data_IF_792596455944
#
_entry.id   IF_792596455944
#
_cell.length_a   1.000
_cell.length_b   1.000
_cell.length_c   1.000
_cell.angle_alpha   90.00
_cell.angle_beta   90.00
_cell.angle_gamma   90.00
#
_symmetry.space_group_name_H-M   'P 1'
#
loop_
_entity.id
_entity.type
_entity.pdbx_description
1 polymer ?
#
# COMPACT_ATOMS: atom_id res chain seq x y z
N UNK A 1 20.26 -22.68 1.03
CA UNK A 1 20.83 -22.74 -0.58
C UNK A 1 21.85 -23.87 -0.84
N UNK A 2 23.31 -22.95 -0.84
CA UNK A 2 24.23 -23.28 -1.40
C UNK A 2 24.68 -24.66 -1.39
N UNK A 3 24.66 -25.27 -0.56
CA UNK A 3 25.39 -26.42 0.32
C UNK A 3 23.81 -27.11 -0.02
N UNK A 4 22.66 -26.99 0.00
CA UNK A 4 21.79 -28.01 0.36
C UNK A 4 21.25 -28.42 -1.20
N UNK A 5 21.33 -27.64 -2.33
CA UNK A 5 21.20 -28.44 -3.41
C UNK A 5 22.46 -28.77 -4.67
N UNK A 6 22.27 -30.54 -4.26
CA UNK A 6 23.33 -31.06 -5.31
C UNK A 6 23.80 -30.03 -6.52
N UNK A 7 25.05 -30.73 -6.81
CA UNK A 7 25.43 -29.80 -8.16
C UNK A 7 24.78 -30.42 -9.33
N UNK A 8 24.30 -29.98 -10.00
CA UNK A 8 23.67 -29.98 -11.41
C UNK A 8 23.50 -29.43 -12.85
N UNK A 9 23.63 -29.71 -14.14
CA UNK A 9 23.62 -29.16 -15.51
C UNK A 9 22.13 -29.47 -16.03
N UNK A 10 21.81 -28.32 -17.10
CA UNK A 10 20.67 -28.16 -17.44
C UNK A 10 20.91 -29.13 -19.24
N UNK A 11 20.84 -30.56 -19.23
CA UNK A 11 21.10 -30.70 -20.83
C UNK A 11 19.52 -30.89 -21.68
N UNK A 12 19.59 -29.99 -22.95
CA UNK A 12 18.68 -30.07 -23.56
C UNK A 12 17.09 -29.44 -22.69
N UNK A 13 17.27 -28.57 -21.85
CA UNK A 13 15.95 -28.44 -21.45
C UNK A 13 15.65 -29.16 -20.30
N UNK A 14 16.29 -30.27 -19.78
CA UNK A 14 16.30 -30.97 -18.78
C UNK A 14 17.45 -30.93 -17.41
N UNK A 15 16.83 -30.83 -16.53
CA UNK A 15 17.97 -30.39 -15.24
C UNK A 15 18.67 -32.02 -15.12
N UNK A 16 19.29 -32.43 -14.89
CA UNK A 16 20.40 -33.52 -14.74
C UNK A 16 21.66 -33.37 -13.83
N UNK A 17 21.56 -34.34 -12.97
CA UNK A 17 22.10 -34.21 -11.54
C UNK A 17 23.56 -34.78 -11.59
N UNK A 18 24.57 -34.02 -11.24
CA UNK A 18 26.01 -34.16 -11.80
C UNK A 18 26.72 -35.54 -10.82
N UNK A 19 26.29 -35.63 -9.66
CA UNK A 19 26.49 -36.36 -8.86
C UNK A 19 25.65 -37.90 -8.42
N UNK A 20 26.24 -38.65 -9.40
CA UNK A 20 26.08 -40.35 -9.38
C UNK A 20 26.20 -40.58 -7.76
N UNK A 21 26.73 -40.25 -6.92
CA UNK A 21 25.75 -40.53 -5.56
C UNK A 21 24.52 -40.23 -4.64
N UNK A 22 23.75 -38.98 -5.37
CA UNK A 22 22.80 -38.42 -5.27
C UNK A 22 21.74 -38.98 -5.83
N UNK A 23 20.88 -39.74 -5.67
CA UNK A 23 19.62 -40.78 -5.86
C UNK A 23 19.25 -39.46 -6.64
N UNK A 24 18.62 -40.15 -8.24
CA UNK A 24 17.73 -38.74 -8.59
C UNK A 24 16.05 -38.33 -7.87
N UNK A 25 15.80 -38.78 -6.51
CA UNK A 25 14.70 -38.59 -5.63
C UNK A 25 14.26 -37.36 -5.78
N UNK A 26 13.30 -36.89 -5.56
CA UNK A 26 12.90 -35.58 -4.92
C UNK A 26 13.44 -35.47 -3.63
N UNK A 27 14.02 -34.50 -3.23
CA UNK A 27 14.65 -33.77 -2.14
C UNK A 27 13.48 -32.86 -1.74
N UNK A 28 13.22 -32.49 -0.51
CA UNK A 28 12.34 -31.54 0.13
C UNK A 28 13.57 -31.33 0.99
N UNK A 29 13.27 -29.63 1.17
CA UNK A 29 14.31 -28.21 2.51
C UNK A 29 13.64 -27.71 2.63
N UNK A 30 13.41 -27.60 4.04
CA UNK A 30 12.45 -26.74 5.10
C UNK A 30 13.60 -25.36 5.13
N UNK A 31 13.16 -24.59 4.54
CA UNK A 31 13.37 -22.93 5.25
C UNK A 31 12.75 -22.64 5.37
N UNK A 32 12.19 -22.67 6.76
CA UNK A 32 11.30 -22.04 7.44
C UNK A 32 9.85 -21.91 6.90
N UNK A 33 9.66 -20.72 6.26
CA UNK A 33 8.00 -20.46 5.92
C UNK A 33 7.98 -20.58 4.26
N UNK A 34 9.21 -21.05 3.61
CA UNK A 34 9.25 -21.35 2.13
C UNK A 34 9.63 -23.20 2.22
N UNK A 35 9.35 -23.80 1.40
CA UNK A 35 10.21 -24.99 1.50
C UNK A 35 10.15 -25.25 -0.15
N UNK A 36 11.67 -25.90 -0.50
CA UNK A 36 12.46 -26.05 -1.39
C UNK A 36 11.95 -27.77 -1.55
N UNK A 37 11.41 -27.93 -2.88
CA UNK A 37 11.33 -29.63 -3.98
C UNK A 37 12.68 -29.02 -4.36
N UNK A 38 13.38 -30.08 -5.32
CA UNK A 38 14.80 -30.62 -6.19
C UNK A 38 14.11 -32.13 -6.41
N UNK A 39 13.84 -31.95 -8.03
CA UNK A 39 13.43 -33.22 -8.80
C UNK A 39 14.05 -33.21 -10.01
N UNK A 40 15.00 -34.01 -10.06
CA UNK A 40 15.75 -34.42 -11.12
C UNK A 40 15.24 -35.51 -12.25
N UNK A 41 14.46 -36.37 -11.85
CA UNK A 41 13.76 -37.81 -12.28
C UNK A 41 12.74 -37.37 -13.06
N UNK A 42 12.08 -36.07 -12.28
CA UNK A 42 10.53 -35.95 -13.41
C UNK A 42 9.43 -36.63 -12.76
N UNK A 43 9.86 -37.53 -11.45
CA UNK A 43 8.55 -37.39 -10.65
C UNK A 43 7.20 -36.86 -10.10
N UNK A 44 8.07 -35.23 -9.63
CA UNK A 44 7.08 -34.32 -9.49
C UNK A 44 6.20 -33.49 -10.26
N UNK A 45 5.45 -33.07 -9.96
CA UNK A 45 4.98 -32.26 -11.14
C UNK A 45 4.40 -31.06 -10.03
N UNK A 46 3.93 -29.86 -11.12
CA UNK A 46 3.16 -28.89 -10.76
C UNK A 46 1.94 -28.80 -9.71
N UNK A 47 1.43 -29.97 -10.18
CA UNK A 47 0.26 -30.67 -9.00
C UNK A 47 0.38 -30.65 -8.00
N UNK A 48 1.47 -31.81 -8.36
CA UNK A 48 1.90 -32.67 -7.00
C UNK A 48 2.57 -31.68 -5.98
N UNK A 49 3.24 -30.82 -6.71
CA UNK A 49 3.50 -28.93 -5.22
C UNK A 49 2.79 -28.72 -4.65
N UNK A 50 1.65 -28.00 -5.74
CA UNK A 50 0.44 -27.53 -4.87
C UNK A 50 -0.24 -28.31 -4.04
N UNK A 51 -0.09 -29.54 -4.27
CA UNK A 51 -0.82 -30.77 -3.06
C UNK A 51 -0.65 -30.51 -1.82
N UNK A 52 1.10 -30.40 -1.99
CA UNK A 52 1.95 -30.75 -1.20
C UNK A 52 2.15 -29.60 -0.11
N UNK A 53 2.00 -28.39 -0.61
CA UNK A 53 1.95 -26.70 -0.40
C UNK A 53 0.83 -26.63 0.89
N UNK A 54 -0.21 -27.51 0.72
CA UNK A 54 -1.40 -27.22 1.33
C UNK A 54 -1.46 -26.48 3.59
N UNK A 55 -0.26 -26.32 3.93
CA UNK A 55 -0.23 -25.76 5.33
C UNK A 55 1.25 -24.74 5.15
N UNK A 56 1.98 -24.34 3.99
CA UNK A 56 2.90 -23.50 3.72
C UNK A 56 2.71 -22.19 2.88
N UNK A 57 3.02 -20.77 3.34
CA UNK A 57 2.97 -19.68 2.84
C UNK A 57 2.85 -19.63 1.22
N UNK A 58 4.22 -20.65 0.99
CA UNK A 58 4.71 -21.03 -0.70
C UNK A 58 5.56 -22.33 -0.74
N UNK A 59 5.67 -22.49 -1.70
CA UNK A 59 7.52 -23.53 -1.81
C UNK A 59 7.58 -23.26 -3.42
N UNK A 60 8.93 -23.46 -3.79
CA UNK A 60 9.87 -23.68 -4.87
C UNK A 60 10.42 -24.52 -5.04
N UNK A 61 9.77 -24.98 -6.35
CA UNK A 61 10.40 -26.11 -6.63
C UNK A 61 11.03 -26.62 -8.09
N UNK A 62 12.17 -26.82 -7.85
CA UNK A 62 12.95 -27.32 -9.24
C UNK A 62 12.49 -28.37 -9.92
N UNK A 63 11.63 -28.31 -10.73
CA UNK A 63 11.26 -29.66 -11.92
C UNK A 63 12.40 -30.28 -12.60
N UNK A 64 11.74 -31.74 -13.36
CA UNK A 64 13.14 -31.74 -14.35
C UNK A 64 13.16 -30.68 -15.55
N UNK A 65 12.14 -29.94 -15.70
CA UNK A 65 12.40 -29.28 -17.17
C UNK A 65 11.96 -27.68 -16.83
N UNK A 66 11.27 -27.51 -15.71
CA UNK A 66 11.33 -25.71 -15.08
C UNK A 66 11.26 -26.13 -13.42
N UNK A 67 11.07 -24.34 -13.77
CA UNK A 67 11.21 -23.68 -12.00
C UNK A 67 9.82 -23.63 -11.70
N UNK A 68 9.17 -24.65 -10.79
CA UNK A 68 8.06 -23.74 -10.32
C UNK A 68 7.72 -23.03 -8.90
N UNK A 69 7.44 -21.77 -8.86
CA UNK A 69 6.93 -20.98 -7.58
C UNK A 69 5.44 -20.42 -7.55
N UNK A 70 5.69 -20.90 -6.31
CA UNK A 70 4.15 -20.71 -5.33
C UNK A 70 4.04 -20.04 -4.56
N UNK A 71 3.63 -18.94 -4.43
CA UNK A 71 3.47 -18.20 -3.34
C UNK A 71 2.12 -17.61 -2.95
N UNK A 72 1.28 -17.22 -1.97
CA UNK A 72 0.25 -15.96 -1.56
C UNK A 72 -0.94 -17.11 -2.62
N UNK A 73 -1.20 -18.00 -3.22
CA UNK A 73 -2.07 -18.43 -3.67
C UNK A 73 -1.94 -18.22 -5.59
N UNK A 74 -0.48 -17.70 -5.92
CA UNK A 74 -0.26 -17.82 -7.16
C UNK A 74 1.00 -18.35 -7.53
N UNK A 75 0.97 -19.38 -8.34
CA UNK A 75 1.69 -20.06 -9.03
C UNK A 75 2.13 -19.34 -10.03
N UNK A 76 3.46 -19.87 -10.62
CA UNK A 76 4.13 -19.43 -11.73
C UNK A 76 5.23 -20.91 -12.25
N UNK A 77 5.70 -20.94 -13.40
CA UNK A 77 6.12 -22.12 -14.11
C UNK A 77 7.16 -21.15 -14.81
N UNK A 78 8.36 -21.21 -15.12
CA UNK A 78 9.61 -20.72 -15.80
C UNK A 78 10.56 -21.84 -16.22
N UNK A 79 10.36 -22.16 -17.44
CA UNK A 79 11.55 -22.91 -18.13
C UNK A 79 13.04 -22.71 -17.50
N UNK A 80 14.02 -23.55 -17.38
CA UNK A 80 15.06 -22.97 -17.45
C UNK A 80 16.06 -22.55 -18.59
N UNK A 81 15.27 -22.56 -19.73
CA UNK A 81 15.87 -22.34 -21.13
C UNK A 81 15.41 -20.47 -21.30
N UNK A 82 14.39 -20.45 -20.79
CA UNK A 82 13.42 -18.96 -21.01
C UNK A 82 14.53 -17.76 -19.78
N UNK A 83 15.18 -18.40 -19.08
CA UNK A 83 16.05 -18.48 -17.57
C UNK A 83 17.43 -18.35 -18.19
N UNK A 84 17.73 -18.67 -19.22
CA UNK A 84 19.52 -19.23 -19.40
C UNK A 84 20.07 -19.68 -18.34
N UNK A 85 19.22 -20.15 -17.90
CA UNK A 85 20.03 -21.45 -16.56
C UNK A 85 20.55 -22.55 -17.33
N UNK A 86 21.99 -22.88 -17.28
CA UNK A 86 22.72 -24.31 -17.93
C UNK A 86 23.70 -25.33 -16.49
N UNK A 87 23.87 -24.46 -15.71
CA UNK A 87 24.19 -25.08 -14.57
C UNK A 87 23.81 -24.58 -13.41
N UNK A 88 24.47 -24.78 -12.07
CA UNK A 88 23.86 -24.81 -10.71
C UNK A 88 24.64 -23.01 -10.44
N UNK A 89 25.96 -22.57 -10.82
CA UNK A 89 26.78 -21.46 -10.92
C UNK A 89 26.17 -20.15 -11.58
N UNK A 90 25.18 -20.90 -12.94
CA UNK A 90 24.15 -19.39 -13.57
C UNK A 90 23.12 -19.46 -12.48
N UNK A 91 22.59 -20.58 -11.70
CA UNK A 91 21.89 -20.24 -10.92
C UNK A 91 21.59 -19.41 -9.61
N UNK A 92 22.85 -19.76 -8.91
CA UNK A 92 23.99 -19.29 -8.47
C UNK A 92 24.09 -17.27 -8.22
N UNK A 93 24.78 -17.41 -9.66
CA UNK A 93 24.45 -15.98 -10.74
C UNK A 93 23.62 -15.28 -10.58
N UNK A 94 22.35 -15.49 -10.86
CA UNK A 94 21.00 -14.70 -10.61
C UNK A 94 20.67 -14.86 -9.69
N UNK A 95 20.69 -15.59 -8.86
CA UNK A 95 19.90 -15.59 -7.23
C UNK A 95 20.84 -14.18 -6.67
N UNK A 96 22.23 -14.17 -6.79
CA UNK A 96 22.94 -13.02 -6.58
C UNK A 96 22.60 -11.98 -7.16
N UNK A 97 22.26 -11.58 -8.01
CA UNK A 97 22.14 -10.43 -9.15
C UNK A 97 20.31 -10.40 -8.31
N UNK A 98 19.19 -11.17 -8.13
CA UNK A 98 18.10 -10.53 -7.94
C UNK A 98 18.34 -10.28 -6.43
N UNK A 99 19.19 -10.99 -5.83
CA UNK A 99 19.57 -10.39 -4.06
C UNK A 99 20.02 -8.80 -4.12
N UNK A 100 20.89 -8.61 -4.80
CA UNK A 100 21.62 -7.08 -5.04
C UNK A 100 20.73 -6.46 -5.51
N UNK A 101 19.84 -6.77 -6.40
CA UNK A 101 18.70 -5.40 -7.53
C UNK A 101 17.70 -5.38 -6.31
N UNK A 102 17.13 -6.16 -5.15
CA UNK A 102 16.31 -6.56 -4.62
C UNK A 102 16.70 -5.38 -3.12
N UNK A 103 17.86 -5.18 -2.72
CA UNK A 103 18.84 -3.99 -1.77
C UNK A 103 18.15 -2.66 -2.25
N UNK A 104 18.49 -2.48 -3.78
CA UNK A 104 18.05 -1.19 -4.64
C UNK A 104 17.13 -0.97 -4.33
N UNK A 105 15.71 -2.18 -5.27
CA UNK A 105 14.77 -1.71 -5.16
C UNK A 105 13.98 -1.11 -3.51
N UNK A 106 14.15 -2.35 -2.68
CA UNK A 106 13.70 -1.51 -1.47
C UNK A 106 13.99 -0.21 -0.78
N UNK A 107 15.26 0.23 -1.10
CA UNK A 107 15.91 2.16 -1.05
C UNK A 107 14.94 2.90 -1.81
N UNK A 108 14.47 2.26 -2.92
CA UNK A 108 13.55 3.23 -4.34
C UNK A 108 12.37 2.95 -3.72
N UNK A 109 11.87 1.84 -3.36
CA UNK A 109 10.48 1.56 -2.96
C UNK A 109 10.16 2.45 -1.68
N UNK A 110 11.14 2.71 -0.63
CA UNK A 110 10.68 3.44 0.10
C UNK A 110 10.60 4.82 0.22
N UNK A 111 11.40 4.99 -0.38
CA UNK A 111 11.41 6.60 -0.39
C UNK A 111 10.33 7.12 -1.73
N UNK A 112 9.98 6.11 -2.44
CA UNK A 112 8.22 6.24 -3.53
C UNK A 112 7.66 6.50 -2.44
N UNK A 113 7.00 5.22 -1.60
CA UNK A 113 6.24 4.86 -0.63
C UNK A 113 5.91 6.54 0.22
N UNK A 114 6.97 6.75 0.77
CA UNK A 114 7.21 7.97 1.60
C UNK A 114 6.79 9.01 1.16
N UNK A 115 6.75 9.49 -0.44
CA UNK A 115 6.63 10.26 -1.16
C UNK A 115 4.89 10.52 -1.06
N UNK A 116 4.27 9.26 -1.84
CA UNK A 116 2.96 8.65 -2.21
C UNK A 116 2.45 9.34 -0.71
N UNK A 117 2.42 8.34 0.74
CA UNK A 117 2.19 9.05 1.85
C UNK A 117 1.93 10.38 2.04
N UNK A 118 3.66 11.19 1.88
CA UNK A 118 3.41 12.36 2.50
C UNK A 118 2.58 12.96 1.44
N UNK A 119 2.43 12.59 0.37
CA UNK A 119 1.30 13.50 -0.52
C UNK A 119 0.05 13.39 -0.13
N UNK A 120 -0.40 12.44 0.27
CA UNK A 120 -1.86 11.74 0.38
C UNK A 120 -1.64 12.27 1.56
N UNK A 121 -1.61 12.86 2.61
CA UNK A 121 -1.55 13.39 3.96
C UNK A 121 -1.62 14.73 3.82
N UNK A 122 -0.44 15.02 2.92
CA UNK A 122 -0.48 16.68 3.02
C UNK A 122 -1.72 17.63 2.29
N UNK A 123 -1.95 16.45 1.28
CA UNK A 123 -3.45 17.26 0.39
C UNK A 123 -4.46 17.71 1.15
N UNK A 124 -4.96 16.72 1.72
CA UNK A 124 -6.28 16.88 2.42
C UNK A 124 -6.07 17.53 3.65
N UNK A 125 -5.01 17.85 4.55
CA UNK A 125 -4.65 18.88 5.56
C UNK A 125 -5.16 19.66 5.22
N UNK A 126 -4.48 20.39 4.20
CA UNK A 126 -4.44 21.59 3.74
C UNK A 126 -5.89 22.01 3.15
N UNK A 127 -6.42 21.31 2.43
CA UNK A 127 -7.77 21.46 1.94
C UNK A 127 -8.87 21.71 3.26
N UNK A 128 -8.91 20.44 4.05
CA UNK A 128 -9.53 20.52 5.22
C UNK A 128 -9.23 21.71 6.05
N UNK A 129 -7.72 22.93 6.04
CA UNK A 129 -7.86 23.93 6.94
C UNK A 129 -8.18 25.15 6.38
N UNK A 130 -8.04 25.08 5.13
CA UNK A 130 -8.58 25.99 4.05
C UNK A 130 -9.99 26.03 4.45
N UNK A 131 -11.05 24.96 4.33
CA UNK A 131 -12.35 24.94 4.36
C UNK A 131 -12.42 25.68 5.66
N UNK A 132 -11.92 24.86 6.56
CA UNK A 132 -12.48 25.12 8.24
C UNK A 132 -12.14 26.47 8.22
N UNK A 133 -10.89 27.34 7.84
CA UNK A 133 -10.76 28.57 7.93
C UNK A 133 -11.99 29.98 7.34
N UNK A 134 -12.34 29.32 6.31
CA UNK A 134 -13.62 29.99 5.77
C UNK A 134 -14.51 29.79 6.92
N UNK A 135 -14.90 28.50 7.37
CA UNK A 135 -15.79 28.38 7.98
C UNK A 135 -15.81 29.22 9.23
N UNK A 136 -14.97 29.29 9.87
CA UNK A 136 -14.77 29.99 11.15
C UNK A 136 -14.48 31.55 10.99
N UNK A 137 -14.84 32.07 9.82
CA UNK A 137 -14.95 33.33 9.24
C UNK A 137 -16.64 33.77 9.06
N UNK A 138 -16.97 33.30 8.31
CA UNK A 138 -18.17 33.46 8.56
C UNK A 138 -19.33 32.96 9.53
N UNK A 139 -18.69 32.37 10.67
CA UNK A 139 -19.02 32.17 12.01
C UNK A 139 -19.07 32.98 12.88
N UNK A 140 -17.70 33.70 12.88
CA UNK A 140 -17.86 35.31 13.01
C UNK A 140 -18.06 36.28 13.10
N UNK A 141 -18.77 36.42 11.33
CA UNK A 141 -19.40 37.58 11.00
C UNK A 141 -21.28 37.05 11.02
N UNK A 142 -21.25 35.90 11.76
CA UNK A 142 -22.56 35.56 12.22
C UNK A 142 -23.09 35.60 13.99
N UNK A 143 -21.57 35.57 14.65
CA UNK A 143 -22.03 36.52 16.21
C UNK A 143 -21.96 38.09 15.78
N UNK A 144 -21.12 38.22 15.20
CA UNK A 144 -20.88 39.84 15.47
C UNK A 144 -22.35 40.49 14.66
N UNK A 145 -22.87 39.79 13.57
CA UNK A 145 -24.57 40.28 13.08
C UNK A 145 -25.74 39.62 14.21
N UNK A 146 -25.51 39.31 14.81
CA UNK A 146 -26.79 38.50 15.95
C UNK A 146 -26.15 40.29 17.69
N UNK A 147 -25.27 40.03 17.51
CA UNK A 147 -24.43 40.75 18.72
C UNK A 147 -25.03 42.55 18.08
N UNK A 148 -25.27 42.90 16.92
CA UNK A 148 -25.55 43.90 16.39
C UNK A 148 -27.47 44.08 16.37
N UNK A 149 -27.70 42.79 15.87
CA UNK A 149 -29.32 42.21 15.99
C UNK A 149 -29.79 42.62 17.27
N UNK A 150 -28.76 42.19 18.44
CA UNK A 150 -29.52 42.19 19.98
C UNK A 150 -28.75 43.17 20.88
N UNK A 151 -28.05 44.64 20.30
CA UNK A 151 -27.46 45.66 20.74
C UNK A 151 -28.62 46.89 20.85
N UNK A 152 -29.97 46.62 19.91
CA UNK A 152 -30.99 47.11 19.73
C UNK A 152 -30.65 48.61 19.20
N UNK A 153 -29.55 48.61 18.68
CA UNK A 153 -29.71 49.92 17.63
C UNK A 153 -30.42 49.92 16.77
N UNK A 154 -30.78 48.69 16.09
CA UNK A 154 -32.10 49.17 15.16
C UNK A 154 -33.61 49.88 15.25
N UNK A 155 -33.43 50.04 16.74
CA UNK A 155 -34.43 50.87 17.45
C UNK A 155 -34.03 52.61 17.70
N UNK A 156 -32.65 52.62 17.77
CA UNK A 156 -32.14 53.90 17.18
C UNK A 156 -32.54 54.75 16.21
N UNK A 157 -32.19 54.09 14.71
CA UNK A 157 -32.36 54.36 13.44
C UNK A 157 -34.02 54.69 13.00
N UNK A 158 -34.99 53.50 13.74
CA UNK A 158 -36.27 53.66 13.65
C UNK A 158 -37.07 54.94 13.93
N UNK A 159 -36.25 55.68 15.57
CA UNK A 159 -36.53 56.47 16.22
C UNK A 159 -36.24 57.37 15.57
N UNK A 160 -35.31 57.70 14.92
CA UNK A 160 -34.61 58.82 13.86
C UNK A 160 -35.59 58.77 12.58
N UNK A 161 -35.92 57.89 11.97
CA UNK A 161 -36.92 57.93 10.33
C UNK A 161 -37.99 58.85 11.08
N UNK A 162 -38.77 58.42 11.74
CA UNK A 162 -39.91 58.97 12.37
C UNK A 162 -40.12 60.47 12.79
N UNK A 163 -38.73 60.75 13.57
CA UNK A 163 -38.57 62.30 13.64
C UNK A 163 -38.51 63.42 12.71
N UNK A 164 -38.09 62.82 11.79
CA UNK A 164 -37.71 63.85 10.63
C UNK A 164 -39.09 64.40 9.69
N UNK A 165 -40.07 63.45 9.55
CA UNK A 165 -41.64 63.62 8.99
C UNK A 165 -42.39 64.60 9.67
N UNK A 166 -42.51 64.16 11.20
CA UNK A 166 -43.52 64.44 11.71
C UNK A 166 -43.60 64.76 12.80
N UNK A 167 -43.02 66.16 12.87
CA UNK A 167 -42.51 66.97 14.28
C UNK A 167 -43.31 66.78 15.68
N UNK A 168 -43.51 65.93 16.58
CA UNK A 168 -43.96 65.67 17.77
C UNK A 168 -43.40 65.17 18.37
N UNK A 169 -43.35 65.76 19.30
CA UNK A 169 -42.67 65.23 20.75
C UNK A 169 -43.32 64.61 21.56
N UNK A 170 -42.98 63.14 21.95
CA UNK A 170 -43.10 62.28 22.54
C UNK A 170 -41.71 61.75 23.16
N UNK A 171 -41.96 61.36 24.35
CA UNK A 171 -40.46 60.48 25.12
C UNK A 171 -41.45 59.29 25.00
N UNK A 172 -39.83 58.60 24.03
CA UNK A 172 -39.58 56.88 23.97
C UNK A 172 -40.30 56.20 25.03
N UNK A 173 -39.93 56.31 26.40
CA UNK A 173 -40.19 56.11 27.48
C UNK A 173 -41.19 55.45 28.20
N UNK A 174 -42.59 56.18 28.06
CA UNK A 174 -43.80 55.92 28.19
C UNK A 174 -44.66 55.06 27.49
N UNK A 175 -44.04 54.06 26.18
CA UNK A 175 -44.92 53.72 25.75
C UNK A 175 -44.49 52.09 25.81
N UNK A 176 -43.70 51.86 26.69
CA UNK A 176 -43.22 50.42 27.53
C UNK A 176 -43.55 50.23 28.69
N UNK A 177 -43.82 50.98 29.70
CA UNK A 177 -44.32 51.12 30.97
C UNK A 177 -45.83 51.54 31.28
N UNK A 178 -46.91 50.36 30.65
CA UNK A 178 -48.29 50.25 29.98
C UNK A 178 -48.64 50.81 31.60
N UNK A 179 -49.89 52.23 30.92
CA UNK A 179 -50.70 52.82 31.53
C UNK A 179 -51.27 53.67 30.65
#
# INVERSE_FOLDING_TARGET
MKNEIPDFTVQDGKLVTDDPSVENLPISIDEGNLHVYYDASGTLDEDDVDNKIGSFDGAFAFLSKEIYVTAGGISQSVSYKTLGIENKDNLLSLYASITDMSKIFYSCYFITYFLICTGLHFFPCCVIRIIWLHFNRIRSWWYFLQRKLDDGDLCHYACRYVYDDYGMVTNCRTLWDGN
#
